data_IF_846326907740
#
_entry.id   IF_846326907740
#
_cell.length_a   1.000
_cell.length_b   1.000
_cell.length_c   1.000
_cell.angle_alpha   90.00
_cell.angle_beta   90.00
_cell.angle_gamma   90.00
#
_symmetry.space_group_name_H-M   'P 1'
#
loop_
_entity.id
_entity.type
_entity.pdbx_description
1 polymer ?
#
# COMPACT_ATOMS: atom_id res chain seq x y z
N UNK A 1 -5.51 -12.84 -7.37
CA UNK A 1 -5.40 -12.94 -6.48
C UNK A 1 -5.34 -11.65 -6.07
N UNK A 2 -6.02 -11.54 -4.39
CA UNK A 2 -5.54 -9.48 -3.78
C UNK A 2 -4.93 -10.09 -2.46
N UNK A 3 -5.45 -8.38 -1.91
CA UNK A 3 -5.43 -8.55 -0.50
C UNK A 3 -7.09 -8.69 -0.10
N UNK A 4 -7.15 -8.90 1.18
CA UNK A 4 -8.42 -8.71 1.66
C UNK A 4 -8.91 -7.37 2.66
N UNK A 5 -10.33 -6.83 2.06
CA UNK A 5 -10.60 -5.91 2.21
C UNK A 5 -9.97 -5.23 3.79
N UNK A 6 -10.15 -6.23 4.86
CA UNK A 6 -10.45 -6.09 5.91
C UNK A 6 -8.74 -6.12 6.74
N UNK A 7 -7.84 -6.48 5.71
CA UNK A 7 -6.63 -5.86 6.09
C UNK A 7 -6.13 -4.68 5.55
N UNK A 8 -6.83 -3.86 5.28
CA UNK A 8 -6.30 -2.38 4.63
C UNK A 8 -7.67 -1.51 5.33
N UNK A 9 -6.71 -0.77 6.24
CA UNK A 9 -6.94 0.68 6.63
C UNK A 9 -7.15 1.72 6.53
N UNK A 10 -6.82 2.57 7.20
CA UNK A 10 -7.07 4.05 6.86
C UNK A 10 -6.70 4.31 5.48
N UNK A 11 -7.04 5.51 4.23
CA UNK A 11 -6.34 5.42 2.82
C UNK A 11 -6.33 6.98 3.41
N UNK A 12 -5.46 7.83 3.05
CA UNK A 12 -5.05 9.12 3.16
C UNK A 12 -4.59 9.62 1.79
N UNK A 13 -5.42 10.35 1.24
CA UNK A 13 -5.13 10.56 -0.27
C UNK A 13 -4.80 12.06 -0.35
N UNK A 14 -3.07 12.24 -0.58
CA UNK A 14 -2.81 13.77 -0.80
C UNK A 14 -2.68 13.76 -2.20
N UNK A 15 -2.63 15.60 -2.57
CA UNK A 15 -2.00 15.75 -4.09
C UNK A 15 -1.20 15.05 -4.90
N UNK A 16 -0.37 14.43 -4.50
CA UNK A 16 0.95 14.08 -5.24
C UNK A 16 0.83 12.62 -4.51
N UNK A 17 0.78 11.76 -3.59
CA UNK A 17 1.04 10.34 -2.96
C UNK A 17 0.08 9.79 -2.06
N UNK A 18 -0.57 8.83 -1.99
CA UNK A 18 -1.46 8.48 -1.54
C UNK A 18 -0.97 7.06 -0.18
N UNK A 19 -1.50 7.36 1.09
CA UNK A 19 -1.28 6.76 2.15
C UNK A 19 -1.86 5.54 2.60
N UNK A 20 -1.72 4.61 2.49
CA UNK A 20 -2.36 3.23 2.62
C UNK A 20 -1.70 2.50 4.10
N UNK A 21 -2.65 2.24 5.15
CA UNK A 21 -2.46 1.33 6.43
C UNK A 21 -2.52 0.09 6.13
N UNK A 22 -1.96 -0.81 5.84
CA UNK A 22 -2.01 -2.32 5.45
C UNK A 22 -1.65 -3.07 7.13
N UNK A 23 -2.46 -4.13 6.84
CA UNK A 23 -2.13 -5.21 8.34
C UNK A 23 -0.46 -5.40 7.96
N UNK A 24 0.34 -5.68 9.21
CA UNK A 24 1.79 -6.24 8.81
C UNK A 24 1.86 -7.34 8.57
N UNK A 25 0.94 -8.68 8.82
CA UNK A 25 0.85 -9.82 7.96
C UNK A 25 1.09 -9.86 6.44
N UNK A 26 0.08 -8.55 5.72
CA UNK A 26 0.14 -8.36 4.46
C UNK A 26 0.79 -7.51 4.06
N UNK A 27 1.48 -6.90 4.49
CA UNK A 27 2.33 -5.87 4.31
C UNK A 27 3.09 -5.75 3.49
N UNK A 28 4.12 -7.31 3.70
CA UNK A 28 4.90 -7.75 2.20
C UNK A 28 4.27 -8.17 0.93
N UNK A 29 3.06 -8.63 1.39
CA UNK A 29 2.61 -9.42 -0.03
C UNK A 29 2.05 -7.80 -0.56
N UNK A 30 1.77 -6.52 -0.37
CA UNK A 30 1.16 -6.06 -0.83
C UNK A 30 2.43 -5.12 -1.34
N UNK A 31 3.44 -4.51 -0.72
CA UNK A 31 4.27 -3.77 -1.65
C UNK A 31 4.87 -4.72 -2.66
N UNK A 32 4.76 -5.95 -2.85
CA UNK A 32 5.53 -7.21 -4.10
C UNK A 32 4.20 -6.68 -4.79
N UNK A 33 3.03 -6.36 -4.68
CA UNK A 33 2.56 -6.01 -5.74
C UNK A 33 2.09 -5.14 -6.07
N UNK A 34 2.05 -3.79 -5.22
CA UNK A 34 2.33 -2.84 -5.49
C UNK A 34 3.36 -2.08 -6.70
N UNK A 35 4.43 -2.57 -6.18
CA UNK A 35 5.56 -2.41 -6.75
C UNK A 35 5.92 -2.97 -8.09
N UNK A 36 5.12 -4.47 -8.57
CA UNK A 36 5.40 -5.02 -9.77
C UNK A 36 4.28 -4.61 -10.40
N UNK A 37 3.13 -4.77 -9.80
CA UNK A 37 1.68 -4.05 -10.65
C UNK A 37 1.21 -2.63 -11.02
N UNK A 38 0.36 -2.65 -11.87
CA UNK A 38 -0.08 -0.75 -12.23
C UNK A 38 -1.33 -1.00 -11.66
N UNK A 39 -1.67 0.94 -11.11
CA UNK A 39 -2.38 1.42 -10.52
C UNK A 39 -3.46 1.99 -12.09
N UNK A 40 -4.24 1.87 -12.20
CA UNK A 40 -4.95 2.66 -13.30
C UNK A 40 -4.27 2.88 -14.93
N UNK A 41 -3.23 1.29 -14.87
CA UNK A 41 -2.33 1.11 -15.94
C UNK A 41 -1.10 2.17 -16.04
N UNK A 42 -0.88 2.99 -14.58
CA UNK A 42 0.88 3.18 -14.63
C UNK A 42 1.44 2.80 -13.54
N UNK A 43 2.44 2.58 -13.69
CA UNK A 43 3.73 1.79 -12.52
C UNK A 43 4.11 3.35 -11.74
N UNK A 44 3.83 3.14 -10.08
CA UNK A 44 3.99 3.38 -9.29
C UNK A 44 5.45 3.43 -8.36
N UNK A 45 5.45 4.76 -7.50
CA UNK A 45 6.76 4.37 -6.88
C UNK A 45 6.08 4.00 -5.57
N UNK A 46 6.40 2.75 -5.45
CA UNK A 46 6.04 2.85 -4.05
C UNK A 46 7.26 2.01 -2.41
N UNK A 47 6.95 2.57 -1.39
CA UNK A 47 8.00 2.15 -0.44
C UNK A 47 7.21 1.83 0.85
N UNK A 48 7.49 1.06 1.59
CA UNK A 48 6.87 0.97 3.09
C UNK A 48 7.48 2.29 3.87
N UNK A 49 7.01 3.19 5.19
CA UNK A 49 7.37 3.42 5.66
C UNK A 49 7.57 3.15 7.14
N UNK A 50 8.96 3.80 7.38
CA UNK A 50 9.57 3.01 8.35
C UNK A 50 9.31 3.70 9.90
N UNK A 51 8.10 4.59 9.70
CA UNK A 51 8.05 5.99 10.45
C UNK A 51 7.00 6.12 11.78
N UNK A 52 6.23 5.12 11.74
CA UNK A 52 4.74 5.55 12.59
C UNK A 52 4.86 4.47 13.80
N UNK A 53 5.62 4.91 15.21
CA UNK A 53 5.69 4.16 15.72
C UNK A 53 4.88 4.04 16.60
N UNK A 54 3.59 2.84 17.17
CA UNK A 54 2.76 2.30 17.77
C UNK A 54 1.91 3.57 18.50
#
# INVERSE_FOLDING_TARGET
GGIAGSAVGKIDVMDFAAYVAIDHKSAGQALNRLANGKIKGRKFKVRKLQGQPR
#
